data_IF_978761660219
#
_entry.id   IF_978761660219
#
_cell.length_a   1.000
_cell.length_b   1.000
_cell.length_c   1.000
_cell.angle_alpha   90.00
_cell.angle_beta   90.00
_cell.angle_gamma   90.00
#
_symmetry.space_group_name_H-M   'P 1'
#
loop_
_entity.id
_entity.type
_entity.pdbx_description
1 polymer ?
#
# COMPACT_ATOMS: atom_id res chain seq x y z
N UNK A 1 25.32 8.67 -9.90
CA UNK A 1 24.59 9.81 -10.51
C UNK A 1 23.47 10.17 -9.95
N UNK A 2 23.69 10.94 -8.90
CA UNK A 2 22.59 11.14 -8.40
C UNK A 2 20.91 11.78 -8.49
N UNK A 3 20.90 11.88 -9.93
CA UNK A 3 19.93 12.20 -11.08
C UNK A 3 18.93 11.09 -11.37
N UNK A 4 19.73 9.78 -11.51
CA UNK A 4 19.03 8.33 -11.48
C UNK A 4 18.44 7.79 -10.34
N UNK A 5 19.34 7.91 -9.21
CA UNK A 5 19.16 7.44 -7.77
C UNK A 5 17.52 8.69 -7.71
N UNK A 6 17.83 9.70 -7.73
CA UNK A 6 16.37 10.38 -7.31
C UNK A 6 15.18 10.11 -8.10
N UNK A 7 15.63 9.75 -9.31
CA UNK A 7 13.94 9.38 -10.33
C UNK A 7 13.45 8.14 -9.71
N UNK A 8 14.84 7.23 -9.63
CA UNK A 8 14.31 5.66 -8.75
C UNK A 8 13.11 5.80 -7.97
N UNK A 9 14.12 6.61 -7.00
CA UNK A 9 13.23 6.68 -5.49
C UNK A 9 11.98 7.68 -5.82
N UNK A 10 11.84 8.19 -6.77
CA UNK A 10 10.11 8.93 -7.07
C UNK A 10 9.19 7.60 -7.93
N UNK A 11 9.81 7.06 -8.66
CA UNK A 11 9.23 6.13 -9.14
C UNK A 11 7.91 4.83 -8.06
N UNK A 12 7.28 4.46 -8.74
CA UNK A 12 6.42 3.30 -8.16
C UNK A 12 6.96 2.15 -8.35
N UNK A 13 7.09 1.77 -7.05
CA UNK A 13 8.03 0.54 -7.11
C UNK A 13 6.71 -1.13 -6.82
N UNK A 14 7.14 -2.34 -7.54
CA UNK A 14 6.69 -3.32 -7.58
C UNK A 14 7.32 -4.33 -6.89
N UNK A 15 7.06 -4.95 -5.80
CA UNK A 15 7.98 -6.64 -5.49
C UNK A 15 6.79 -7.65 -5.27
N UNK A 16 7.66 -9.03 -6.18
CA UNK A 16 6.76 -9.57 -6.38
C UNK A 16 7.91 -11.78 -6.05
N UNK A 17 6.73 -11.86 -6.00
CA UNK A 17 7.79 -13.35 -5.92
C UNK A 17 7.57 -14.43 -7.16
N UNK A 18 7.98 -14.27 -8.18
CA UNK A 18 7.90 -15.05 -9.70
C UNK A 18 6.95 -14.42 -9.94
N UNK A 19 5.98 -14.73 -10.38
CA UNK A 19 4.93 -13.93 -11.22
C UNK A 19 3.72 -12.89 -10.16
N UNK A 20 3.82 -13.50 -8.74
CA UNK A 20 2.85 -13.03 -8.06
C UNK A 20 3.09 -11.59 -7.63
N UNK A 21 2.54 -10.75 -7.27
CA UNK A 21 2.66 -9.24 -6.82
C UNK A 21 2.56 -9.35 -5.17
N UNK A 22 3.51 -9.15 -4.72
CA UNK A 22 3.01 -9.40 -3.23
C UNK A 22 2.90 -7.77 -2.52
N UNK A 23 3.36 -6.51 -2.95
CA UNK A 23 3.26 -5.43 -2.52
C UNK A 23 3.70 -4.11 -3.55
N UNK A 24 3.78 -2.86 -3.42
CA UNK A 24 3.66 -1.85 -3.86
C UNK A 24 3.86 -1.09 -2.92
N UNK A 25 4.75 0.10 -3.59
CA UNK A 25 5.13 0.96 -2.81
C UNK A 25 4.94 2.36 -4.20
N UNK A 26 4.21 3.36 -3.71
CA UNK A 26 3.87 4.57 -4.31
C UNK A 26 4.89 5.32 -3.32
N UNK A 27 5.60 5.81 -3.87
CA UNK A 27 6.20 7.50 -2.96
C UNK A 27 5.59 8.75 -3.09
N UNK A 28 5.47 9.55 -2.59
CA UNK A 28 4.76 10.76 -2.24
C UNK A 28 4.75 11.52 -4.01
N UNK A 29 5.68 11.81 -4.48
CA UNK A 29 5.45 12.75 -5.37
C UNK A 29 4.19 11.79 -6.61
N UNK A 30 4.09 10.40 -6.29
CA UNK A 30 3.41 9.61 -7.52
C UNK A 30 1.89 9.87 -7.30
N UNK A 31 2.09 9.13 -5.40
CA UNK A 31 0.65 9.38 -4.93
C UNK A 31 -0.45 10.44 -5.06
N UNK A 32 0.43 11.57 -4.95
CA UNK A 32 -0.75 12.94 -4.30
C UNK A 32 -0.53 14.18 -5.75
N UNK A 33 -0.20 13.28 -7.18
CA UNK A 33 -0.27 13.73 -8.31
C UNK A 33 -2.02 14.75 -8.30
N UNK A 34 -2.04 15.64 -9.15
CA UNK A 34 -3.65 16.06 -9.25
C UNK A 34 -4.14 15.47 -10.14
N UNK A 35 -5.73 15.65 -9.48
CA UNK A 35 -6.39 14.91 -10.46
C UNK A 35 -6.95 13.34 -9.32
N UNK A 36 -7.61 12.54 -10.54
CA UNK A 36 -7.72 11.36 -10.00
C UNK A 36 -6.91 10.05 -10.28
N UNK A 37 -6.04 9.51 -9.55
CA UNK A 37 -5.44 8.50 -9.45
C UNK A 37 -5.18 7.43 -8.86
N UNK A 38 -5.20 6.15 -9.35
CA UNK A 38 -5.48 4.88 -9.17
C UNK A 38 -4.30 3.92 -9.24
N UNK A 39 -4.12 3.29 -7.97
CA UNK A 39 -2.51 2.57 -7.77
C UNK A 39 -3.28 0.81 -7.83
N UNK A 40 -4.40 0.48 -7.95
CA UNK A 40 -4.69 -1.08 -8.01
C UNK A 40 -4.80 -1.81 -9.01
N UNK A 41 -5.06 -2.54 -9.26
CA UNK A 41 -6.18 -3.63 -10.60
C UNK A 41 -7.20 -4.20 -9.74
N UNK A 42 -7.63 -4.66 -10.95
CA UNK A 42 -9.36 -4.76 -10.84
C UNK A 42 -9.46 -6.10 -9.69
N UNK A 43 -8.73 -6.96 -10.33
CA UNK A 43 -8.96 -8.28 -9.15
C UNK A 43 -8.53 -8.12 -7.55
N UNK A 44 -7.45 -7.15 -7.46
CA UNK A 44 -7.09 -6.69 -6.24
C UNK A 44 -8.35 -6.49 -5.00
N UNK A 45 -8.29 -6.71 -3.27
CA UNK A 45 -9.03 -6.94 -3.02
C UNK A 45 -9.49 -5.34 -2.08
N UNK A 46 -8.35 -4.57 -1.94
CA UNK A 46 -8.02 -3.17 -1.31
C UNK A 46 -8.13 -2.15 -2.57
N UNK A 47 -9.18 -1.68 -2.51
CA UNK A 47 -8.94 -0.58 -4.09
C UNK A 47 -8.76 1.17 -3.60
N UNK A 48 -7.26 1.33 -4.10
CA UNK A 48 -6.67 2.08 -3.59
C UNK A 48 -6.62 3.38 -5.21
N UNK A 49 -6.90 4.57 -4.55
CA UNK A 49 -6.64 5.55 -5.69
C UNK A 49 -6.25 7.33 -4.48
N UNK A 50 -6.13 7.83 -5.16
CA UNK A 50 -6.19 9.53 -4.57
C UNK A 50 -6.21 10.08 -5.51
N UNK A 51 -6.81 11.30 -5.02
CA UNK A 51 -7.75 12.68 -5.65
C UNK A 51 -7.39 13.73 -4.95
N UNK A 52 -7.18 14.80 -5.84
CA UNK A 52 -7.16 16.21 -5.54
C UNK A 52 -7.37 17.31 -6.57
N UNK A 53 -8.65 18.35 -6.17
CA UNK A 53 -9.09 19.39 -6.63
C UNK A 53 -9.19 20.23 -6.52
N UNK A 54 -9.44 21.48 -7.03
CA UNK A 54 -9.52 22.87 -6.65
C UNK A 54 -10.81 23.33 -6.21
N UNK A 55 -11.19 24.00 -5.11
CA UNK A 55 -12.69 24.91 -4.80
C UNK A 55 -13.23 24.96 -6.11
N UNK A 56 -14.40 24.44 -5.64
CA UNK A 56 -15.59 24.44 -6.56
C UNK A 56 -15.51 23.22 -7.76
N UNK A 57 -14.78 22.94 -7.81
CA UNK A 57 -14.88 20.73 -8.04
C UNK A 57 -16.02 20.25 -7.46
N UNK A 58 -16.86 19.67 -8.42
CA UNK A 58 -17.60 18.70 -7.21
C UNK A 58 -17.81 17.19 -7.69
N UNK A 59 -17.46 16.48 -6.99
CA UNK A 59 -17.75 15.11 -6.98
C UNK A 59 -19.45 14.76 -7.28
N UNK A 60 -20.32 14.06 -8.57
CA UNK A 60 -21.49 13.49 -8.54
C UNK A 60 -21.44 12.76 -7.14
N UNK A 61 -22.69 12.79 -6.40
CA UNK A 61 -22.91 11.87 -5.36
C UNK A 61 -23.56 9.89 -6.32
N UNK A 62 -23.32 9.07 -5.53
CA UNK A 62 -23.36 7.94 -6.09
C UNK A 62 -23.72 7.59 -4.73
N UNK A 63 -24.34 5.76 -5.11
CA UNK A 63 -24.16 4.82 -3.87
C UNK A 63 -23.80 3.45 -4.51
N UNK A 64 -22.77 2.82 -4.13
CA UNK A 64 -22.26 1.36 -4.47
C UNK A 64 -23.77 0.27 -4.44
N UNK A 65 -23.47 -0.39 -5.19
CA UNK A 65 -24.99 -1.38 -5.74
C UNK A 65 -24.47 -2.88 -4.40
N UNK A 66 -24.89 -3.51 -3.96
CA UNK A 66 -25.07 -4.78 -3.08
C UNK A 66 -24.40 -6.01 -4.01
N UNK A 67 -23.16 -6.20 -4.16
CA UNK A 67 -22.45 -7.07 -5.33
C UNK A 67 -22.10 -8.21 -3.93
N UNK A 68 -21.96 -9.55 -4.59
CA UNK A 68 -21.36 -10.79 -3.77
C UNK A 68 -19.89 -10.38 -4.14
N UNK A 69 -18.72 -10.53 -3.22
CA UNK A 69 -17.33 -10.60 -3.71
C UNK A 69 -17.02 -11.62 -2.81
N UNK A 70 -16.00 -12.46 -3.10
CA UNK A 70 -15.20 -13.72 -2.30
C UNK A 70 -14.19 -12.81 -2.06
N UNK A 71 -13.92 -13.25 -0.94
CA UNK A 71 -12.14 -12.00 -0.11
C UNK A 71 -11.59 -13.70 0.90
N UNK A 72 -10.76 -13.89 0.28
CA UNK A 72 -10.03 -15.25 1.02
C UNK A 72 -8.29 -14.79 1.91
N UNK A 73 -7.94 -13.34 1.78
CA UNK A 73 -6.62 -13.02 2.67
C UNK A 73 -6.84 -11.44 2.44
N UNK A 74 -6.10 -11.26 3.63
CA UNK A 74 -6.19 -9.77 4.19
C UNK A 74 -5.06 -9.11 3.28
N UNK A 75 -5.55 -7.58 2.47
CA UNK A 75 -4.48 -7.28 2.05
C UNK A 75 -4.81 -5.87 3.02
N UNK A 76 -3.61 -5.42 3.18
CA UNK A 76 -3.77 -3.95 3.92
C UNK A 76 -3.03 -2.82 2.87
N UNK A 77 -2.76 -1.05 3.15
CA UNK A 77 -2.94 -0.20 2.76
C UNK A 77 -2.11 0.65 3.92
N UNK A 78 -1.06 1.17 3.71
CA UNK A 78 -0.04 2.00 4.86
C UNK A 78 -0.24 3.39 4.02
N UNK A 79 -0.59 4.04 4.87
CA UNK A 79 -0.76 5.61 4.84
C UNK A 79 0.49 6.12 5.86
N UNK A 80 1.97 6.46 5.18
CA UNK A 80 2.68 7.64 6.13
C UNK A 80 2.41 8.77 6.29
N UNK A 81 2.02 9.26 7.44
CA UNK A 81 1.34 10.83 7.71
C UNK A 81 2.51 11.33 7.79
N UNK A 82 3.68 10.77 8.64
CA UNK A 82 4.85 11.19 9.16
C UNK A 82 6.16 10.26 9.54
N UNK A 83 7.00 10.87 9.59
CA UNK A 83 8.03 10.03 9.30
C UNK A 83 8.59 8.88 8.80
N UNK A 84 9.09 7.47 9.47
CA UNK A 84 9.86 6.68 8.10
C UNK A 84 9.95 5.78 8.86
N UNK A 85 9.17 4.29 7.78
CA UNK A 85 9.65 3.15 8.35
C UNK A 85 10.42 2.46 7.19
N UNK A 86 11.05 1.27 7.55
CA UNK A 86 11.63 0.22 6.71
C UNK A 86 10.31 -0.93 6.66
N UNK A 87 9.73 -0.91 5.48
CA UNK A 87 8.82 -2.29 5.01
C UNK A 87 10.36 -3.44 4.97
N UNK A 88 9.97 -4.69 5.60
CA UNK A 88 10.49 -6.01 5.15
C UNK A 88 9.18 -6.71 4.66
N UNK A 89 9.79 -7.38 3.54
CA UNK A 89 8.59 -8.25 2.43
C UNK A 89 9.35 -9.56 2.56
N UNK A 90 8.09 -10.61 2.68
CA UNK A 90 8.59 -11.86 2.56
C UNK A 90 7.70 -12.29 1.62
N UNK A 91 8.31 -13.74 1.09
CA UNK A 91 7.80 -14.48 -0.24
C UNK A 91 6.45 -15.46 0.33
N UNK A 92 6.12 -16.02 -0.58
CA UNK A 92 5.58 -17.28 -0.40
C UNK A 92 5.54 -18.22 0.70
N UNK A 93 6.91 -18.29 0.53
CA UNK A 93 7.18 -19.47 1.01
C UNK A 93 8.02 -19.07 2.45
N UNK A 94 7.55 -17.97 3.15
CA UNK A 94 8.37 -17.00 4.34
C UNK A 94 9.78 -16.59 3.84
N UNK A 95 10.12 -16.92 3.05
CA UNK A 95 12.00 -15.96 3.11
C UNK A 95 11.60 -14.19 2.58
N UNK A 96 12.64 -14.04 3.46
CA UNK A 96 13.01 -12.39 3.13
C UNK A 96 13.42 -12.56 1.71
N UNK A 97 12.46 -11.64 0.88
CA UNK A 97 12.50 -10.95 -0.52
C UNK A 97 13.09 -9.76 -0.22
N UNK A 98 12.58 -8.98 -0.13
CA UNK A 98 12.79 -7.45 -0.56
C UNK A 98 12.84 -6.61 1.20
N UNK A 99 13.49 -5.26 1.20
CA UNK A 99 13.25 -4.27 2.26
C UNK A 99 12.97 -2.81 1.28
N UNK A 100 12.37 -1.93 1.98
CA UNK A 100 12.82 -0.73 1.46
C UNK A 100 12.10 0.60 2.46
N UNK A 101 12.11 1.44 2.22
CA UNK A 101 12.05 2.84 3.44
C UNK A 101 10.52 3.50 2.48
N UNK A 102 10.02 3.54 3.02
CA UNK A 102 8.43 4.37 2.95
C UNK A 102 8.70 5.48 3.91
N UNK A 103 8.48 6.61 3.62
CA UNK A 103 8.66 8.53 4.10
C UNK A 103 7.57 9.01 3.60
N UNK A 104 7.11 10.46 4.71
CA UNK A 104 6.17 10.92 4.45
C UNK A 104 5.51 11.19 3.10
N UNK A 105 4.16 11.07 3.11
CA UNK A 105 3.18 11.34 1.86
C UNK A 105 3.27 9.78 1.22
N UNK A 106 4.03 8.79 1.63
CA UNK A 106 4.27 7.51 0.78
C UNK A 106 2.51 6.36 1.25
N UNK A 107 2.65 5.81 0.12
CA UNK A 107 1.36 4.81 0.50
C UNK A 107 2.33 3.15 0.18
N UNK A 108 1.83 2.08 0.58
CA UNK A 108 2.34 0.91 0.44
C UNK A 108 1.41 0.26 0.60
N UNK A 109 1.07 -0.86 -0.37
CA UNK A 109 -0.10 -1.95 -0.68
C UNK A 109 0.84 -3.22 -0.51
N UNK A 110 0.06 -3.78 0.39
CA UNK A 110 0.62 -5.21 0.52
C UNK A 110 -0.86 -5.79 0.42
N UNK A 111 -0.66 -7.02 -0.66
CA UNK A 111 -1.41 -7.73 -1.13
C UNK A 111 -1.33 -9.45 -0.60
N UNK A 112 -0.01 -10.00 -0.75
CA UNK A 112 0.33 -11.31 -0.51
C UNK A 112 1.26 -11.26 0.02
N UNK A 113 1.62 -12.85 0.51
CA UNK A 113 3.37 -12.84 1.57
C UNK A 113 3.32 -12.64 2.71
N UNK A 114 4.29 -12.48 3.59
CA UNK A 114 4.50 -11.42 4.82
C UNK A 114 5.32 -10.06 4.79
N UNK A 115 5.07 -9.66 5.40
CA UNK A 115 5.12 -8.20 6.06
C UNK A 115 5.92 -7.87 6.97
N UNK A 116 6.89 -7.17 7.54
CA UNK A 116 7.43 -6.55 9.19
C UNK A 116 7.03 -4.73 8.53
N UNK A 117 7.97 -4.25 10.14
CA UNK A 117 7.99 -3.24 9.94
C UNK A 117 8.83 -2.66 11.07
N UNK A 118 9.79 -2.00 10.66
CA UNK A 118 10.61 -1.32 11.48
C UNK A 118 10.84 0.70 11.71
N UNK A 119 10.33 1.68 12.97
CA UNK A 119 10.55 2.68 12.83
C UNK A 119 11.45 3.16 12.76
N UNK A 120 12.04 3.98 11.76
CA UNK A 120 13.34 4.41 11.72
C UNK A 120 13.33 5.99 12.06
N UNK A 121 12.30 6.77 12.37
CA UNK A 121 12.30 8.39 12.57
C UNK A 121 11.23 8.42 14.05
N UNK A 122 11.97 9.22 15.07
CA UNK A 122 10.46 8.88 16.05
C UNK A 122 9.92 9.75 15.50
N UNK A 123 8.55 9.71 16.09
CA UNK A 123 6.91 10.34 15.76
C UNK A 123 6.60 9.74 14.82
N UNK A 124 7.29 8.84 14.10
CA UNK A 124 6.35 7.94 13.01
C UNK A 124 4.77 8.11 13.15
N UNK A 125 4.12 8.25 12.37
CA UNK A 125 2.50 8.13 12.04
C UNK A 125 2.10 7.75 10.81
N UNK A 126 1.02 6.46 11.05
CA UNK A 126 1.08 5.24 9.66
C UNK A 126 -0.64 5.27 9.83
N UNK A 127 -1.10 5.52 9.37
CA UNK A 127 -2.07 5.45 9.02
C UNK A 127 -2.61 3.85 8.50
N UNK A 128 -3.19 2.59 8.96
CA UNK A 128 -3.37 1.38 8.43
C UNK A 128 -4.59 0.83 7.88
N UNK A 129 -5.22 0.46 7.04
CA UNK A 129 -6.37 0.08 6.45
C UNK A 129 -6.72 -1.21 6.08
N UNK A 130 -7.29 -2.27 6.27
CA UNK A 130 -7.57 -3.31 5.51
C UNK A 130 -9.02 -3.54 5.25
N UNK A 131 -9.04 -4.56 4.33
CA UNK A 131 -10.44 -5.01 3.91
C UNK A 131 -10.55 -6.10 5.25
N UNK A 132 -11.92 -6.27 5.31
CA UNK A 132 -12.30 -6.71 6.57
C UNK A 132 -13.75 -7.82 6.05
N UNK A 133 -14.62 -8.19 6.94
CA UNK A 133 -14.51 -8.55 8.73
C UNK A 133 -13.63 -8.78 9.32
N UNK A 134 -13.17 -8.24 10.17
CA UNK A 134 -12.14 -8.64 10.90
C UNK A 134 -12.53 -10.01 12.04
N UNK A 135 -11.64 -11.00 11.68
CA UNK A 135 -12.15 -12.48 12.38
C UNK A 135 -11.40 -12.67 13.36
N UNK A 136 -10.23 -11.58 14.11
CA UNK A 136 -9.56 -11.88 15.11
C UNK A 136 -7.89 -12.47 14.39
N UNK A 137 -6.98 -12.02 14.87
CA UNK A 137 -5.71 -12.16 14.83
C UNK A 137 -5.19 -13.99 14.61
N UNK A 138 -5.50 -14.43 15.27
CA UNK A 138 -5.34 -16.29 15.45
C UNK A 138 -5.81 -16.84 13.94
N UNK A 139 -7.03 -16.09 13.65
CA UNK A 139 -7.60 -16.24 12.62
C UNK A 139 -7.00 -16.14 11.36
N UNK A 140 -6.85 -14.46 11.26
CA UNK A 140 -6.29 -13.87 10.50
C UNK A 140 -4.57 -13.96 9.64
N UNK A 141 -3.95 -14.38 10.78
CA UNK A 141 -2.64 -14.35 10.72
C UNK A 141 -1.56 -15.56 11.41
N UNK A 142 -0.62 -15.62 10.59
CA UNK A 142 0.17 -16.35 11.70
C UNK A 142 2.14 -15.75 11.60
N UNK A 143 2.68 -15.52 12.89
CA UNK A 143 3.54 -15.18 12.65
C UNK A 143 5.27 -15.74 11.97
N UNK A 144 5.78 -15.57 11.24
CA UNK A 144 6.65 -16.01 10.79
C UNK A 144 7.96 -15.69 11.60
#
# INVERSE_FOLDING_TARGET
NNDVVYKENMMIKEYKDGEQLLARHIPAAEAWKDGLNFFSQDEEYVQVGSWGYDTGTALKPHVHNHVPREVTVTQEVLYVRCGAIKARIFGLQDQPLAEFNAHEGDVVILLRGGHGYDIIEDGTQVLEIKNGPYLGAEVDRRRI
#
